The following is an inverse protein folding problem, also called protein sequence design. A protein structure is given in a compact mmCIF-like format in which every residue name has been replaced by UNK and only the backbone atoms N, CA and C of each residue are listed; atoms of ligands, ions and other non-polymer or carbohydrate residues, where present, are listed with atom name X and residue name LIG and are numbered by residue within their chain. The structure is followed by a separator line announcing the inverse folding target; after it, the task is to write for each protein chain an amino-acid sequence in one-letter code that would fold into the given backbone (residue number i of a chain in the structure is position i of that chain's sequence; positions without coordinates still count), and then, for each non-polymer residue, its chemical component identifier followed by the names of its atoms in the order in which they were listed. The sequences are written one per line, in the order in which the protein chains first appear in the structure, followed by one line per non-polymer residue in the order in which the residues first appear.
data_IF_309671409177
#
_entry.id   IF_309671409177
#
_cell.length_a   1.000
_cell.length_b   1.000
_cell.length_c   1.000
_cell.angle_alpha   90.00
_cell.angle_beta   90.00
_cell.angle_gamma   90.00
#
_symmetry.space_group_name_H-M   'P 1'
#
loop_
_entity.id
_entity.type
_entity.pdbx_description
1 polymer ?
#
# COMPACT_ATOMS: atom_id res chain seq x y z
N UNK A 1 -27.86 47.29 15.89
CA UNK A 1 -27.18 46.61 14.82
C UNK A 1 -26.45 45.38 14.93
N UNK A 2 -26.59 44.29 13.76
CA UNK A 2 -26.25 42.91 13.72
C UNK A 2 -24.77 42.85 12.58
N UNK A 3 -24.01 42.41 13.66
CA UNK A 3 -22.49 42.28 12.88
C UNK A 3 -22.31 40.43 13.19
N UNK A 4 -22.60 39.99 12.34
CA UNK A 4 -22.42 37.87 12.57
C UNK A 4 -20.84 38.25 12.61
N UNK A 5 -20.35 37.36 13.74
CA UNK A 5 -19.10 36.55 13.62
C UNK A 5 -18.96 36.17 12.47
N UNK A 6 -17.27 36.37 11.67
CA UNK A 6 -17.40 35.65 10.82
C UNK A 6 -16.20 34.81 11.92
N UNK A 7 -16.90 33.35 11.77
CA UNK A 7 -15.79 32.00 12.79
C UNK A 7 -15.12 31.64 11.57
N UNK A 8 -13.95 31.80 12.50
CA UNK A 8 -12.83 30.97 11.59
C UNK A 8 -13.33 29.82 10.74
N UNK A 9 -13.41 30.30 9.57
CA UNK A 9 -13.15 28.92 8.80
C UNK A 9 -12.15 28.62 8.07
N UNK A 10 -10.85 28.12 8.64
CA UNK A 10 -9.78 27.09 8.54
C UNK A 10 -10.24 25.99 7.67
N UNK A 11 -11.00 26.34 6.66
CA UNK A 11 -10.84 24.72 5.47
C UNK A 11 -9.82 24.06 5.54
N UNK A 12 -9.89 23.21 6.27
CA UNK A 12 -9.03 21.95 6.23
C UNK A 12 -8.31 21.80 4.48
N UNK A 13 -7.54 21.68 3.89
CA UNK A 13 -7.09 21.76 3.07
C UNK A 13 -7.61 20.11 1.86
N UNK A 14 -8.08 19.13 2.80
CA UNK A 14 -8.85 18.08 2.40
C UNK A 14 -10.04 18.33 1.97
N UNK A 15 -10.64 19.57 2.66
CA UNK A 15 -11.84 19.76 2.07
C UNK A 15 -12.40 19.61 0.74
N UNK A 16 -11.16 20.69 0.51
CA UNK A 16 -11.06 20.90 -1.50
C UNK A 16 -10.90 19.84 -2.28
N UNK A 17 -10.81 18.68 -1.75
CA UNK A 17 -10.83 17.56 -2.38
C UNK A 17 -12.69 16.19 -2.58
N UNK A 18 -12.48 16.65 -3.88
CA UNK A 18 -13.78 16.11 -4.27
C UNK A 18 -14.08 13.92 -4.09
N UNK A 19 -14.24 13.67 -2.92
CA UNK A 19 -14.47 12.32 -2.66
C UNK A 19 -15.63 11.78 -3.18
N UNK A 20 -16.14 10.63 -4.08
CA UNK A 20 -17.17 9.74 -4.46
C UNK A 20 -17.28 8.22 -4.35
N UNK A 21 -18.07 7.48 -2.94
CA UNK A 21 -18.31 6.23 -3.39
C UNK A 21 -18.70 6.03 -4.70
N UNK A 22 -17.87 4.84 -5.52
CA UNK A 22 -18.03 4.22 -6.92
C UNK A 22 -18.58 2.44 -6.38
N UNK A 23 -19.73 2.47 -7.11
CA UNK A 23 -19.97 0.99 -7.04
C UNK A 23 -19.57 0.04 -8.39
N UNK A 24 -18.49 -0.54 -8.03
CA UNK A 24 -17.66 -1.49 -8.68
C UNK A 24 -18.36 -2.19 -9.51
N UNK A 25 -19.55 -2.64 -9.00
CA UNK A 25 -20.22 -3.60 -9.89
C UNK A 25 -20.88 -3.26 -10.59
N UNK A 26 -21.25 -1.96 -11.22
CA UNK A 26 -21.39 -1.40 -12.44
C UNK A 26 -20.62 -0.47 -12.95
N UNK A 27 -19.39 -0.65 -12.94
CA UNK A 27 -18.09 -0.38 -13.75
C UNK A 27 -18.01 -1.38 -14.72
N UNK A 28 -17.89 -0.58 -16.04
CA UNK A 28 -17.72 -0.90 -17.10
C UNK A 28 -16.34 -1.26 -17.51
N UNK A 29 -15.69 -2.12 -18.22
CA UNK A 29 -14.57 -1.71 -19.21
C UNK A 29 -14.26 -0.74 -19.88
N UNK A 30 -13.33 0.04 -19.43
CA UNK A 30 -12.94 1.50 -19.84
C UNK A 30 -12.64 1.72 -21.69
N UNK A 31 -13.46 2.43 -22.09
CA UNK A 31 -13.46 2.85 -23.66
C UNK A 31 -12.38 3.71 -23.92
N UNK A 32 -11.79 4.37 -23.23
CA UNK A 32 -10.83 5.49 -23.92
C UNK A 32 -9.40 5.31 -22.66
N UNK A 33 -8.46 5.40 -23.14
CA UNK A 33 -7.06 6.10 -22.10
C UNK A 33 -7.12 6.28 -20.89
N UNK A 34 -8.44 7.70 -21.03
CA UNK A 34 -8.23 8.90 -19.96
C UNK A 34 -9.23 7.41 -18.99
N UNK A 35 -9.81 7.03 -19.52
CA UNK A 35 -10.67 6.23 -18.34
C UNK A 35 -10.15 5.27 -17.49
N UNK A 36 -8.99 4.53 -18.58
CA UNK A 36 -8.19 3.36 -17.85
C UNK A 36 -7.05 4.40 -17.04
N UNK A 37 -6.72 5.02 -17.41
CA UNK A 37 -5.77 6.12 -16.16
C UNK A 37 -6.80 6.58 -14.49
N UNK A 38 -7.64 7.19 -14.57
CA UNK A 38 -8.87 7.19 -13.94
C UNK A 38 -8.90 5.42 -13.15
N UNK A 39 -8.52 5.00 -13.70
CA UNK A 39 -9.11 3.33 -12.91
C UNK A 39 -7.14 2.92 -12.69
N UNK A 40 -6.21 3.18 -13.24
CA UNK A 40 -5.28 2.63 -12.66
C UNK A 40 -4.07 2.96 -11.54
N UNK A 41 -4.96 4.23 -11.10
CA UNK A 41 -3.87 4.84 -9.58
C UNK A 41 -4.91 4.13 -8.69
N UNK A 42 -4.44 3.15 -7.92
CA UNK A 42 -5.15 2.84 -6.58
C UNK A 42 -4.09 2.65 -5.51
N UNK A 43 -4.95 3.13 -4.06
CA UNK A 43 -4.40 3.05 -2.98
C UNK A 43 -5.14 2.31 -2.28
N UNK A 44 -4.49 1.45 -1.22
CA UNK A 44 -4.43 0.67 -0.38
C UNK A 44 -4.19 1.17 1.12
N UNK A 45 -5.15 1.60 2.03
CA UNK A 45 -4.72 2.04 3.11
C UNK A 45 -4.20 1.28 4.37
N UNK A 46 -3.81 1.74 5.14
CA UNK A 46 -2.85 0.42 6.24
C UNK A 46 -3.74 1.13 7.38
N UNK A 47 -3.33 0.51 8.82
CA UNK A 47 -4.14 0.73 9.98
C UNK A 47 -4.38 2.14 10.50
N UNK A 48 -5.19 2.53 10.88
CA UNK A 48 -5.79 3.65 11.90
C UNK A 48 -6.13 4.69 11.15
N UNK A 49 -6.26 4.07 10.02
CA UNK A 49 -7.13 5.25 8.69
C UNK A 49 -8.42 4.90 8.79
N UNK A 50 -9.32 5.93 9.91
CA UNK A 50 -11.06 5.14 9.92
C UNK A 50 -11.74 5.79 9.64
N UNK A 51 -11.67 7.13 9.00
CA UNK A 51 -12.28 8.37 8.53
C UNK A 51 -12.13 7.97 7.32
N UNK A 52 -13.01 8.82 6.42
CA UNK A 52 -12.43 9.20 5.15
C UNK A 52 -11.53 9.67 5.05
N UNK A 53 -11.43 11.20 5.46
CA UNK A 53 -10.50 12.14 6.02
C UNK A 53 -9.28 11.44 6.24
N UNK A 54 -8.79 10.71 7.31
CA UNK A 54 -7.73 9.89 6.98
C UNK A 54 -7.63 9.13 6.43
N UNK A 55 -8.14 8.50 5.11
CA UNK A 55 -8.13 7.85 3.86
C UNK A 55 -7.39 8.47 2.88
N UNK A 56 -8.07 9.89 2.58
CA UNK A 56 -7.54 11.24 2.10
C UNK A 56 -6.39 11.36 2.14
N UNK A 57 -6.21 11.71 3.51
CA UNK A 57 -4.82 11.92 4.30
C UNK A 57 -3.59 11.34 3.76
N UNK A 58 -3.39 9.86 3.78
CA UNK A 58 -2.54 9.00 3.80
C UNK A 58 -2.76 8.36 2.20
N UNK A 59 -3.72 8.59 1.47
CA UNK A 59 -3.47 8.61 0.15
C UNK A 59 -2.83 9.87 -0.69
N UNK A 60 -2.22 11.10 -0.32
CA UNK A 60 -2.03 12.39 -0.86
C UNK A 60 -0.25 11.85 -0.07
N UNK A 61 -0.90 11.84 1.33
CA UNK A 61 0.64 11.69 1.89
C UNK A 61 1.69 10.67 1.83
N UNK A 62 1.24 9.42 1.25
CA UNK A 62 2.05 8.62 0.81
C UNK A 62 2.42 8.33 -0.47
N UNK A 63 1.31 8.77 -1.32
CA UNK A 63 1.25 8.64 -2.56
C UNK A 63 2.15 10.16 -3.83
N UNK A 64 2.17 11.19 -2.80
CA UNK A 64 2.61 12.17 -3.09
C UNK A 64 2.11 13.06 -4.31
N UNK A 65 2.88 14.26 -4.87
CA UNK A 65 2.22 14.74 -5.95
C UNK A 65 1.09 14.19 -6.87
N UNK A 66 1.72 12.81 -7.65
CA UNK A 66 1.05 12.41 -8.68
C UNK A 66 -0.27 11.98 -8.29
N UNK A 67 -0.75 11.21 -6.81
CA UNK A 67 -1.91 11.24 -6.17
C UNK A 67 -2.55 12.37 -5.52
N UNK A 68 -1.82 13.36 -5.63
CA UNK A 68 -2.70 15.18 -4.98
C UNK A 68 -3.03 15.45 -6.86
N UNK A 69 -2.61 15.53 -7.74
CA UNK A 69 -2.93 16.07 -8.91
C UNK A 69 -4.02 15.33 -10.01
N UNK A 70 -4.19 13.53 -9.30
CA UNK A 70 -4.96 12.90 -10.67
C UNK A 70 -6.11 11.84 -9.67
N UNK A 71 -7.27 11.77 -10.14
CA UNK A 71 -7.95 10.94 -9.55
C UNK A 71 -7.34 9.60 -9.38
N UNK A 72 -7.82 9.29 -8.29
CA UNK A 72 -7.36 7.12 -7.32
C UNK A 72 -8.31 7.05 -6.64
N UNK A 73 -8.32 5.87 -6.85
CA UNK A 73 -8.95 4.61 -6.24
C UNK A 73 -8.86 4.54 -5.15
N UNK A 74 -9.00 4.80 -4.19
CA UNK A 74 -8.93 4.40 -2.40
C UNK A 74 -9.95 3.32 -2.30
N UNK A 75 -8.84 2.17 -1.92
CA UNK A 75 -9.56 0.89 -1.45
C UNK A 75 -10.41 1.18 0.31
N UNK A 76 -11.73 1.68 -0.07
CA UNK A 76 -12.28 1.30 1.13
C UNK A 76 -12.34 0.40 2.62
N UNK A 77 -12.25 0.62 3.67
CA UNK A 77 -12.59 -0.73 4.51
C UNK A 77 -13.43 -0.24 5.89
N UNK A 78 -14.16 -0.44 5.74
CA UNK A 78 -14.94 0.06 6.86
C UNK A 78 -14.69 -0.42 8.21
N UNK A 79 -14.55 0.38 9.00
CA UNK A 79 -13.90 -0.44 10.57
C UNK A 79 -14.52 0.30 11.55
N UNK A 80 -15.43 -0.24 12.49
CA UNK A 80 -16.23 0.18 13.32
C UNK A 80 -15.52 0.51 14.58
N UNK A 81 -14.27 0.35 14.89
CA UNK A 81 -13.28 0.54 16.16
C UNK A 81 -11.89 0.25 15.98
N UNK A 82 -10.98 0.52 16.67
CA UNK A 82 -9.44 0.19 16.26
C UNK A 82 -9.90 -1.04 16.88
N UNK A 83 -10.32 -2.05 17.75
CA UNK A 83 -10.40 -3.38 17.94
C UNK A 83 -10.69 -3.86 16.96
N UNK A 84 -11.88 -4.06 16.19
CA UNK A 84 -12.08 -4.54 15.10
C UNK A 84 -10.87 -4.53 13.36
N UNK A 85 -10.28 -3.27 13.80
CA UNK A 85 -9.65 -3.15 12.84
C UNK A 85 -8.18 -3.77 13.31
N UNK A 86 -7.81 -4.04 14.12
CA UNK A 86 -6.50 -4.52 14.92
C UNK A 86 -6.71 -6.45 14.48
N UNK A 87 -8.19 -6.86 14.77
CA UNK A 87 -8.42 -7.62 14.25
C UNK A 87 -8.59 -8.24 12.82
N UNK A 88 -8.98 -7.40 12.51
CA UNK A 88 -8.79 -7.83 11.19
C UNK A 88 -7.30 -7.86 10.53
N UNK A 89 -6.94 -7.17 10.53
CA UNK A 89 -5.40 -7.03 10.22
C UNK A 89 -4.40 -8.05 10.66
N UNK A 90 -4.66 -8.92 11.95
CA UNK A 90 -4.11 -10.23 11.59
C UNK A 90 -4.63 -11.48 10.93
N UNK A 91 -6.53 -11.57 10.86
CA UNK A 91 -7.01 -12.27 9.94
C UNK A 91 -7.01 -11.96 8.64
N UNK A 92 -6.26 -10.54 8.38
CA UNK A 92 -6.15 -10.44 6.62
C UNK A 92 -4.48 -10.96 6.84
N UNK A 93 -3.52 -10.57 7.28
CA UNK A 93 -2.41 -11.40 7.01
C UNK A 93 -2.14 -12.97 7.46
N UNK A 94 -2.91 -13.54 8.23
CA UNK A 94 -3.20 -14.82 8.21
C UNK A 94 -4.25 -15.57 6.39
N UNK A 95 -4.67 -14.38 6.09
CA UNK A 95 -5.08 -15.15 5.06
C UNK A 95 -4.42 -15.11 3.58
N UNK A 96 -3.30 -13.57 4.17
CA UNK A 96 -2.33 -13.64 2.87
C UNK A 96 -1.15 -14.73 3.14
N UNK A 97 -1.11 -14.83 4.08
CA UNK A 97 0.04 -15.64 4.14
C UNK A 97 -0.15 -17.24 3.56
N UNK A 98 -1.62 -17.52 3.90
CA UNK A 98 -2.16 -19.28 4.14
C UNK A 98 -1.97 -19.16 2.44
N UNK A 99 -2.58 -18.48 1.59
CA UNK A 99 -2.69 -18.18 0.32
C UNK A 99 -3.82 -19.70 0.34
N UNK A 100 -4.96 -19.55 0.67
CA UNK A 100 -6.00 -20.58 0.93
C UNK A 100 -7.29 -19.77 0.67
N UNK A 101 -7.71 -18.97 -0.35
CA UNK A 101 -9.02 -18.33 -0.60
C UNK A 101 -10.28 -19.24 -1.12
N UNK A 102 -9.79 -20.67 -1.18
CA UNK A 102 -10.93 -21.62 -1.41
C UNK A 102 -11.80 -21.65 -0.04
N UNK A 103 -11.08 -21.64 0.95
CA UNK A 103 -11.48 -21.64 2.32
C UNK A 103 -11.67 -20.67 3.19
N UNK A 104 -11.11 -19.66 2.84
CA UNK A 104 -11.23 -18.72 4.12
C UNK A 104 -11.65 -17.45 3.21
N UNK A 105 -12.19 -17.43 1.85
CA UNK A 105 -12.71 -16.44 0.98
C UNK A 105 -11.73 -15.33 0.43
N UNK A 106 -12.29 -14.40 0.22
CA UNK A 106 -12.11 -12.75 0.57
C UNK A 106 -12.77 -11.78 0.92
N UNK A 107 -11.60 -10.94 1.55
CA UNK A 107 -12.86 -9.87 1.58
C UNK A 107 -13.63 -9.32 0.17
N UNK A 108 -14.64 -8.27 0.43
CA UNK A 108 -15.21 -7.54 -0.63
C UNK A 108 -14.06 -6.31 -1.05
N UNK A 109 -13.30 -5.99 -0.11
CA UNK A 109 -12.43 -5.04 -0.45
C UNK A 109 -11.01 -5.51 -1.52
N UNK A 110 -10.79 -7.11 -1.13
CA UNK A 110 -9.71 -7.60 -1.78
C UNK A 110 -10.72 -8.36 -2.88
N UNK A 111 -11.58 -8.62 -3.35
CA UNK A 111 -12.31 -9.00 -4.56
C UNK A 111 -12.59 -7.61 -5.46
N UNK A 112 -12.91 -6.32 -4.94
CA UNK A 112 -13.27 -5.19 -6.06
C UNK A 112 -11.43 -4.66 -6.68
N UNK A 113 -10.66 -4.63 -5.57
CA UNK A 113 -9.16 -4.70 -6.35
C UNK A 113 -9.10 -5.55 -7.35
N UNK A 114 -9.18 -6.62 -7.21
CA UNK A 114 -9.30 -7.20 -8.26
C UNK A 114 -10.07 -7.40 -9.36
N UNK A 115 -11.41 -7.10 -9.38
CA UNK A 115 -12.11 -6.59 -10.27
C UNK A 115 -11.82 -5.86 -11.41
N UNK A 116 -11.25 -3.89 -10.33
CA UNK A 116 -10.98 -2.89 -11.12
C UNK A 116 -9.53 -3.90 -12.05
N UNK A 117 -8.55 -4.06 -11.22
CA UNK A 117 -7.42 -5.20 -11.97
C UNK A 117 -7.86 -5.44 -13.44
N UNK A 118 -8.66 -6.47 -13.54
CA UNK A 118 -9.29 -7.14 -14.51
C UNK A 118 -10.04 -6.30 -15.42
N UNK A 119 -10.59 -5.25 -15.50
CA UNK A 119 -10.96 -4.26 -15.90
C UNK A 119 -10.00 -3.66 -16.60
N UNK A 120 -9.08 -3.15 -16.12
CA UNK A 120 -7.75 -2.63 -16.65
C UNK A 120 -7.22 -3.50 -17.58
N UNK A 121 -7.07 -4.91 -17.27
CA UNK A 121 -5.98 -5.99 -18.06
C UNK A 121 -7.39 -6.25 -19.53
N UNK A 122 -8.51 -5.95 -19.59
CA UNK A 122 -9.22 -5.82 -20.62
C UNK A 122 -9.04 -5.27 -21.46
N UNK A 123 -9.19 -4.02 -20.79
CA UNK A 123 -8.67 -2.86 -21.73
C UNK A 123 -7.32 -2.51 -22.22
N UNK A 124 -5.62 -2.96 -21.57
CA UNK A 124 -5.20 -2.97 -22.27
C UNK A 124 -5.21 -4.97 -22.84
N UNK A 125 -5.55 -5.45 -23.36
CA UNK A 125 -5.62 -6.47 -24.24
C UNK A 125 -6.84 -6.01 -25.42
N UNK A 126 -7.54 -5.32 -25.14
CA UNK A 126 -8.13 -4.63 -26.20
C UNK A 126 -7.34 -3.58 -27.14
N UNK A 127 -6.49 -3.28 -26.12
CA UNK A 127 -5.52 -1.67 -26.74
C UNK A 127 -4.04 -1.79 -26.67
N UNK A 128 -3.62 -2.90 -27.44
CA UNK A 128 -2.13 -3.61 -27.51
C UNK A 128 -1.08 -2.44 -27.36
N UNK A 129 -1.56 -1.45 -28.57
CA UNK A 129 -0.74 -0.27 -28.91
C UNK A 129 -0.56 0.76 -27.72
N UNK A 130 -1.09 1.09 -26.80
CA UNK A 130 -2.22 1.94 -25.64
C UNK A 130 -2.41 1.52 -24.41
N UNK A 131 -1.16 0.86 -23.90
CA UNK A 131 -1.59 0.17 -22.71
C UNK A 131 -1.55 1.05 -21.86
N UNK A 132 -2.00 0.83 -19.71
CA UNK A 132 -1.86 1.71 -18.84
C UNK A 132 -1.34 0.53 -17.99
N UNK A 133 -0.03 1.47 -17.60
CA UNK A 133 0.36 0.42 -16.10
C UNK A 133 -0.42 0.62 -15.03
N UNK A 134 -0.65 -0.91 -14.47
CA UNK A 134 -1.51 -0.39 -13.21
C UNK A 134 -0.50 0.40 -12.05
N UNK A 135 -0.82 1.19 -11.52
CA UNK A 135 -0.19 1.76 -10.01
C UNK A 135 -0.79 1.41 -9.07
N UNK A 136 -0.11 0.75 -8.30
CA UNK A 136 -1.01 0.42 -7.30
C UNK A 136 0.01 0.81 -5.79
N UNK A 137 -0.34 1.67 -4.75
CA UNK A 137 0.22 2.09 -3.86
C UNK A 137 -0.69 1.38 -2.73
N UNK A 138 0.27 1.00 -1.58
CA UNK A 138 -0.06 -0.07 -0.54
C UNK A 138 0.82 0.59 0.72
N UNK A 139 -0.01 1.35 1.51
CA UNK A 139 0.57 1.87 3.08
C UNK A 139 0.43 0.58 3.86
N UNK A 140 1.45 -0.03 4.99
CA UNK A 140 1.14 -0.84 6.25
C UNK A 140 -0.02 -2.42 5.97
N UNK A 141 -0.81 -2.21 6.18
CA UNK A 141 -1.80 -3.37 5.97
C UNK A 141 -2.33 -3.38 4.79
N UNK A 142 -2.09 -2.22 4.17
CA UNK A 142 -2.78 -1.99 2.69
C UNK A 142 -1.82 -3.62 1.92
N UNK A 143 -0.73 -3.72 2.27
CA UNK A 143 0.22 -4.30 1.43
C UNK A 143 -0.08 -6.21 1.51
N UNK A 144 -0.47 -6.32 3.02
CA UNK A 144 -1.53 -7.67 2.85
C UNK A 144 -2.93 -7.64 2.40
N UNK A 145 -3.47 -6.80 2.42
CA UNK A 145 -4.56 -6.99 1.72
C UNK A 145 -4.49 -6.94 -0.33
N UNK A 146 -3.53 -6.19 -0.29
CA UNK A 146 -2.89 -6.22 -2.03
C UNK A 146 -2.85 -7.47 -2.38
N UNK A 147 -2.00 -8.26 -1.89
CA UNK A 147 -1.32 -9.56 -1.91
C UNK A 147 -2.81 -10.52 -1.64
N UNK A 148 -3.60 -10.36 -0.49
CA UNK A 148 -4.99 -11.23 -0.34
C UNK A 148 -5.93 -10.87 -1.74
N UNK A 149 -6.09 -9.67 -2.36
CA UNK A 149 -6.57 -9.51 -3.91
C UNK A 149 -5.80 -10.26 -4.76
N UNK A 150 -4.72 -10.40 -4.98
CA UNK A 150 -3.68 -10.87 -5.62
C UNK A 150 -4.00 -12.91 -5.55
N UNK A 151 -4.36 -13.61 -4.59
CA UNK A 151 -4.79 -14.56 -3.79
C UNK A 151 -6.10 -14.56 -5.08
N UNK A 152 -6.89 -13.86 -4.07
CA UNK A 152 -8.31 -13.74 -4.82
C UNK A 152 -8.10 -14.35 -6.25
N UNK A 153 -7.71 -13.60 -7.09
CA UNK A 153 -7.40 -12.91 -8.31
C UNK A 153 -7.41 -14.89 -9.31
N UNK A 154 -6.10 -15.06 -8.69
CA UNK A 154 -5.44 -16.67 -8.74
C UNK A 154 -6.26 -17.46 -8.63
N UNK A 155 -6.60 -17.16 -7.46
CA UNK A 155 -7.82 -18.50 -6.97
C UNK A 155 -9.25 -18.52 -8.31
N UNK A 156 -9.34 -17.32 -8.67
CA UNK A 156 -10.19 -16.93 -9.79
C UNK A 156 -10.08 -17.34 -11.07
N UNK A 157 -8.76 -17.83 -11.37
CA UNK A 157 -7.84 -17.87 -12.66
C UNK A 157 -7.66 -17.07 -13.27
N UNK A 158 -7.92 -15.65 -12.93
CA UNK A 158 -7.94 -14.12 -13.59
C UNK A 158 -5.87 -13.93 -13.41
N UNK A 159 -5.71 -13.86 -14.89
CA UNK A 159 -3.75 -13.10 -15.61
C UNK A 159 -4.07 -11.90 -15.95
N UNK A 160 -3.32 -10.95 -15.55
CA UNK A 160 -2.67 -9.59 -15.93
C UNK A 160 -1.82 -9.83 -17.32
N UNK A 161 -1.70 -10.62 -18.03
CA UNK A 161 -0.51 -10.55 -18.91
C UNK A 161 -0.64 -9.26 -19.82
N UNK A 162 -1.48 -8.95 -19.75
CA UNK A 162 -1.24 -7.30 -20.75
C UNK A 162 -1.17 -5.90 -19.96
N UNK A 163 -1.41 -5.99 -18.30
CA UNK A 163 -0.91 -5.20 -17.83
C UNK A 163 0.03 -5.04 -16.62
N UNK A 164 1.09 -4.20 -16.70
CA UNK A 164 2.56 -3.71 -15.92
C UNK A 164 1.99 -3.50 -14.61
N UNK A 165 2.73 -4.19 -13.52
CA UNK A 165 2.23 -3.57 -12.40
C UNK A 165 3.22 -2.60 -12.10
N UNK A 166 2.76 -1.15 -11.60
CA UNK A 166 4.03 -0.41 -10.89
C UNK A 166 3.26 -0.03 -9.79
N UNK A 167 3.76 -0.79 -8.26
CA UNK A 167 3.73 -1.45 -7.00
C UNK A 167 4.97 -0.58 -6.21
N UNK A 168 3.81 -0.05 -5.10
CA UNK A 168 4.25 1.55 -4.60
C UNK A 168 4.47 0.94 -2.65
N UNK A 169 5.11 0.65 -1.92
CA UNK A 169 4.77 0.27 -0.56
C UNK A 169 5.80 0.84 0.15
N UNK A 170 5.12 1.32 1.46
CA UNK A 170 5.64 2.03 2.54
C UNK A 170 5.17 1.72 3.98
N UNK A 171 5.88 1.65 4.69
CA UNK A 171 5.79 1.11 6.23
C UNK A 171 5.60 -0.45 5.92
N UNK A 172 5.73 -1.12 5.25
CA UNK A 172 5.33 -2.77 4.88
C UNK A 172 4.95 -3.37 5.57
N UNK A 173 3.70 -4.28 6.04
CA UNK A 173 3.35 -4.87 7.23
C UNK A 173 3.44 -6.45 6.48
N UNK A 174 3.65 -7.08 5.57
CA UNK A 174 3.91 -8.02 4.76
C UNK A 174 5.54 -8.29 4.04
N UNK A 175 5.90 -8.90 3.81
CA UNK A 175 7.03 -9.25 3.11
C UNK A 175 6.89 -9.00 1.42
N UNK A 176 7.99 -8.08 1.11
CA UNK A 176 7.93 -7.73 -0.18
C UNK A 176 8.54 -8.82 -1.05
N UNK A 177 9.47 -10.23 -0.50
CA UNK A 177 10.13 -11.49 -0.82
C UNK A 177 9.93 -12.57 0.23
N UNK A 178 9.98 -13.61 -0.06
CA UNK A 178 9.39 -14.81 0.69
C UNK A 178 11.27 -15.41 0.98
N UNK A 179 11.18 -15.69 2.32
CA UNK A 179 12.69 -15.92 2.88
C UNK A 179 12.66 -16.93 3.91
N UNK A 180 11.26 -17.25 4.10
CA UNK A 180 10.65 -18.42 5.46
C UNK A 180 11.32 -19.51 4.87
N UNK A 181 11.57 -20.20 5.93
CA UNK A 181 11.82 -21.41 6.77
C UNK A 181 11.30 -22.25 5.54
N UNK A 182 9.87 -22.39 6.09
CA UNK A 182 8.53 -23.17 5.08
C UNK A 182 8.51 -22.71 4.00
N UNK A 183 8.28 -21.42 3.34
CA UNK A 183 8.32 -21.07 2.06
C UNK A 183 9.45 -21.78 1.33
N UNK A 184 10.76 -21.91 1.65
CA UNK A 184 11.94 -22.20 0.89
C UNK A 184 11.67 -23.73 1.35
N UNK A 185 11.16 -24.72 2.29
CA UNK A 185 11.24 -26.54 2.44
C UNK A 185 10.21 -26.93 1.58
N UNK A 186 9.16 -25.67 1.45
CA UNK A 186 7.79 -25.71 0.45
C UNK A 186 8.15 -25.63 -1.15
N UNK A 187 9.35 -25.58 -1.55
CA UNK A 187 9.44 -24.62 -2.94
C UNK A 187 8.78 -23.47 -3.50
N UNK A 188 8.06 -23.35 -2.58
CA UNK A 188 7.38 -21.28 -2.53
C UNK A 188 5.66 -21.97 -3.31
N UNK A 189 5.25 -23.27 -2.13
CA UNK A 189 4.52 -23.65 -3.41
C UNK A 189 3.07 -23.40 -2.13
N UNK A 190 3.28 -22.57 -0.94
CA UNK A 190 2.71 -21.57 0.14
C UNK A 190 3.55 -20.76 0.44
N UNK A 191 2.94 -19.64 1.25
CA UNK A 191 3.78 -18.28 2.00
C UNK A 191 4.70 -17.52 1.12
N UNK A 192 3.96 -17.31 0.03
CA UNK A 192 4.70 -16.51 -1.31
C UNK A 192 4.65 -15.01 -0.59
N UNK A 193 6.22 -14.02 -0.84
CA UNK A 193 5.90 -12.80 -0.98
C UNK A 193 5.62 -12.10 -1.76
N UNK A 194 4.89 -10.85 -1.47
CA UNK A 194 4.17 -9.82 -2.36
C UNK A 194 4.78 -9.92 -3.75
N UNK A 195 6.03 -9.74 -3.83
CA UNK A 195 6.31 -10.01 -5.12
C UNK A 195 7.11 -11.13 -6.36
N UNK A 196 6.86 -12.12 -5.43
CA UNK A 196 6.71 -13.68 -5.99
C UNK A 196 5.25 -13.95 -6.41
N UNK A 197 4.33 -13.47 -6.12
CA UNK A 197 2.55 -13.25 -6.30
C UNK A 197 2.25 -12.75 -6.86
N UNK A 198 3.07 -11.17 -6.93
CA UNK A 198 2.71 -10.25 -8.30
C UNK A 198 3.43 -11.05 -9.85
N UNK A 199 4.40 -11.24 -9.10
CA UNK A 199 5.21 -12.31 -10.51
C UNK A 199 4.71 -12.88 -11.55
N UNK A 200 3.74 -14.10 -10.48
CA UNK A 200 2.64 -14.98 -10.74
C UNK A 200 1.68 -14.33 -11.72
N UNK A 201 1.08 -13.39 -11.82
CA UNK A 201 -0.41 -12.74 -11.96
C UNK A 201 0.16 -11.77 -13.03
N UNK A 202 1.01 -10.59 -13.22
CA UNK A 202 1.26 -10.19 -13.89
C UNK A 202 2.91 -10.72 -14.79
N UNK A 203 2.74 -10.47 -15.91
CA UNK A 203 3.85 -10.79 -17.13
C UNK A 203 5.32 -9.87 -16.78
N UNK A 204 5.28 -8.53 -16.12
CA UNK A 204 5.93 -8.04 -15.55
C UNK A 204 5.70 -6.78 -14.40
N UNK A 205 6.55 -6.52 -14.50
CA UNK A 205 6.82 -5.09 -13.46
C UNK A 205 7.25 -4.63 -12.44
N UNK A 206 7.09 -4.12 -11.57
CA UNK A 206 7.94 -3.23 -10.51
C UNK A 206 7.20 -3.34 -8.90
N UNK A 207 7.96 -3.60 -7.84
CA UNK A 207 7.62 -3.51 -6.63
C UNK A 207 8.63 -2.36 -5.89
N UNK A 208 8.40 -1.16 -5.88
CA UNK A 208 8.72 -0.06 -4.99
C UNK A 208 8.89 -0.62 -3.46
N UNK A 209 9.60 -0.51 -2.41
CA UNK A 209 9.40 -0.51 -1.07
C UNK A 209 10.17 0.53 -0.42
N UNK A 210 9.69 0.88 0.68
CA UNK A 210 10.57 1.91 1.58
C UNK A 210 11.57 0.32 2.33
N UNK A 211 12.62 0.97 2.38
CA UNK A 211 13.71 0.32 3.38
C UNK A 211 13.61 1.10 4.78
N UNK A 212 12.41 0.55 5.25
CA UNK A 212 12.44 1.48 6.78
C UNK A 212 13.33 0.95 7.81
N UNK A 213 14.01 1.68 8.12
CA UNK A 213 15.37 1.39 9.34
C UNK A 213 14.82 0.17 10.40
N UNK A 214 13.33 0.08 10.41
CA UNK A 214 12.99 -0.17 11.73
C UNK A 214 11.59 -1.01 11.80
N UNK A 215 11.17 -1.57 10.83
CA UNK A 215 9.83 -1.91 10.84
C UNK A 215 9.76 -3.43 11.08
N UNK A 216 9.66 -4.26 12.13
CA UNK A 216 9.33 -5.83 12.73
C UNK A 216 8.10 -5.73 13.04
N UNK A 217 7.20 -6.78 11.85
CA UNK A 217 6.05 -7.37 12.48
C UNK A 217 6.31 -8.48 12.90
N UNK A 218 5.72 -9.21 14.01
CA UNK A 218 6.34 -10.39 14.76
C UNK A 218 4.71 -11.48 14.73
N UNK A 219 4.99 -12.36 13.87
CA UNK A 219 3.90 -12.95 13.13
C UNK A 219 4.33 -14.18 13.21
N UNK A 220 3.69 -14.90 14.75
CA UNK A 220 4.17 -16.34 14.94
C UNK A 220 3.34 -17.09 16.01
N UNK A 221 2.14 -18.25 15.48
CA UNK A 221 1.66 -19.01 16.48
C UNK A 221 1.95 -19.23 17.65
N UNK A 222 2.64 -18.77 18.68
CA UNK A 222 3.63 -17.89 19.90
C UNK A 222 4.07 -16.98 19.91
N UNK A 223 3.69 -15.87 20.10
CA UNK A 223 4.03 -14.75 20.78
C UNK A 223 4.37 -13.50 19.61
N UNK A 224 4.38 -12.06 19.76
CA UNK A 224 4.71 -11.11 19.28
C UNK A 224 6.37 -10.79 19.11
N UNK A 225 7.13 -11.71 19.64
CA UNK A 225 8.29 -11.07 19.94
C UNK A 225 9.67 -12.15 19.35
N UNK A 226 8.85 -12.84 18.03
CA UNK A 226 10.43 -14.06 17.00
C UNK A 226 10.45 -12.95 16.11
N UNK A 227 11.71 -12.62 15.49
CA UNK A 227 12.47 -12.13 14.10
C UNK A 227 11.10 -13.38 13.24
N UNK A 228 11.19 -12.90 12.06
CA UNK A 228 10.54 -13.64 10.80
C UNK A 228 11.48 -14.52 10.43
N UNK A 229 12.75 -14.34 10.17
CA UNK A 229 13.90 -15.33 9.96
C UNK A 229 13.93 -16.87 10.78
N UNK A 230 13.18 -16.51 11.85
CA UNK A 230 13.35 -17.72 13.53
C UNK A 230 11.94 -18.60 13.11
N UNK A 231 10.99 -17.76 12.91
CA UNK A 231 9.55 -18.56 13.19
C UNK A 231 9.20 -19.94 12.11
N UNK A 232 8.36 -20.80 12.60
CA UNK A 232 7.83 -21.37 12.25
C UNK A 232 5.91 -21.31 11.50
N UNK A 233 5.67 -19.83 11.60
CA UNK A 233 4.52 -20.22 11.53
C UNK A 233 4.10 -18.92 9.88
N UNK A 234 3.30 -19.23 9.51
CA UNK A 234 2.78 -18.68 7.89
C UNK A 234 2.69 -17.08 7.95
N UNK A 235 3.01 -16.29 6.98
CA UNK A 235 3.18 -14.75 7.24
C UNK A 235 4.10 -14.17 8.09
N UNK A 236 5.12 -14.69 8.20
CA UNK A 236 6.41 -14.71 9.14
C UNK A 236 7.57 -14.73 8.21
N UNK A 237 7.79 -12.83 8.14
CA UNK A 237 9.11 -12.56 6.91
C UNK A 237 9.87 -11.24 7.72
N UNK A 238 11.35 -11.64 7.53
CA UNK A 238 11.94 -10.39 7.85
C UNK A 238 11.70 -8.95 7.22
N UNK A 239 10.80 -8.46 7.76
CA UNK A 239 11.18 -6.76 7.55
C UNK A 239 12.31 -6.76 6.84
N UNK A 240 12.27 -5.31 5.70
CA UNK A 240 13.19 -5.20 4.85
C UNK A 240 14.37 -4.08 5.40
N UNK A 241 14.25 -4.32 7.10
CA UNK A 241 15.01 -3.24 7.89
C UNK A 241 16.45 -4.24 8.07
N UNK A 242 17.76 -3.03 7.84
CA UNK A 242 18.94 -4.20 8.66
C UNK A 242 18.92 -3.74 10.11
N UNK A 243 18.27 -3.74 10.84
CA UNK A 243 19.05 -3.61 12.49
C UNK A 243 17.94 -4.52 13.03
N UNK A 244 19.07 -5.13 14.13
CA UNK A 244 18.80 -6.21 15.04
C UNK A 244 17.78 -5.92 16.31
N UNK A 245 17.50 -4.90 16.54
CA UNK A 245 17.05 -4.18 17.60
C UNK A 245 15.98 -2.95 17.41
N UNK A 246 14.44 -4.04 17.56
CA UNK A 246 13.37 -3.60 16.70
C UNK A 246 12.48 -2.35 17.25
N UNK A 247 11.93 -1.93 17.01
CA UNK A 247 10.96 -0.94 17.39
C UNK A 247 9.37 -1.46 17.82
N UNK A 248 8.79 -2.21 18.87
CA UNK A 248 7.52 -2.24 19.09
C UNK A 248 6.57 -1.44 18.53
N UNK A 249 5.04 -2.01 18.34
CA UNK A 249 4.04 -0.93 18.36
C UNK A 249 3.78 0.41 18.60
N UNK A 250 4.69 0.90 19.65
CA UNK A 250 4.93 2.11 20.10
C UNK A 250 5.59 3.24 18.87
N UNK A 251 6.20 2.97 17.94
CA UNK A 251 6.47 3.43 16.40
C UNK A 251 5.36 4.40 15.94
N UNK A 252 4.10 4.03 15.93
CA UNK A 252 3.08 4.05 15.27
C UNK A 252 2.08 5.18 16.61
N UNK A 253 2.24 5.24 17.77
CA UNK A 253 1.89 6.11 19.05
C UNK A 253 2.75 7.10 19.48
N UNK A 254 4.06 7.10 18.75
CA UNK A 254 4.91 8.29 18.80
C UNK A 254 4.91 9.31 17.57
N UNK A 255 4.14 8.90 16.93
CA UNK A 255 4.27 10.06 15.65
C UNK A 255 5.37 10.19 14.52
N UNK A 256 6.23 8.98 14.71
CA UNK A 256 7.47 8.80 13.73
C UNK A 256 6.89 8.02 12.80
N UNK A 257 5.08 7.89 12.27
CA UNK A 257 5.10 7.09 11.13
C UNK A 257 4.38 8.19 10.50
N UNK A 258 4.26 8.83 11.33
CA UNK A 258 3.02 10.36 10.41
C UNK A 258 4.07 11.50 9.85
N UNK A 259 5.55 11.07 10.64
CA UNK A 259 6.52 12.07 9.87
C UNK A 259 7.58 11.31 8.81
N UNK A 260 7.40 9.94 8.80
CA UNK A 260 8.42 9.67 8.13
C UNK A 260 8.32 9.50 6.39
N UNK A 261 6.87 9.34 6.43
CA UNK A 261 6.91 8.55 4.70
C UNK A 261 6.06 9.75 3.87
N UNK A 262 6.07 10.80 3.97
CA UNK A 262 5.90 11.82 3.11
C UNK A 262 6.51 11.34 1.66
N UNK A 263 5.77 11.43 0.89
CA UNK A 263 6.59 11.49 -0.66
C UNK A 263 7.49 11.92 -1.48
N UNK A 264 6.77 13.61 -1.33
CA UNK A 264 7.68 14.85 -1.68
C UNK A 264 7.12 16.12 -0.72
N UNK A 265 7.72 17.02 -1.53
CA UNK A 265 7.43 18.28 -0.82
C UNK A 265 6.47 19.17 -0.89
N UNK A 266 5.79 18.78 -1.67
CA UNK A 266 4.45 19.28 -2.12
C UNK A 266 2.84 19.09 -1.35
N UNK A 267 2.92 17.61 -1.37
CA UNK A 267 2.36 17.14 -0.26
C UNK A 267 2.62 17.61 1.01
N UNK A 268 3.79 17.70 1.63
CA UNK A 268 3.93 18.08 2.85
C UNK A 268 3.74 19.80 3.03
N UNK A 269 4.05 20.34 2.01
CA UNK A 269 3.01 21.59 1.61
C UNK A 269 1.82 21.96 1.80
N UNK A 270 1.34 21.18 1.02
CA UNK A 270 0.10 20.78 1.12
C UNK A 270 -0.91 20.44 2.09
N UNK A 271 -0.66 19.56 3.09
CA UNK A 271 -1.06 18.66 4.30
C UNK A 271 -0.80 19.55 5.57
N UNK A 272 0.42 20.13 5.49
CA UNK A 272 0.94 20.89 6.92
C UNK A 272 1.51 22.31 6.42
N UNK A 273 0.09 23.60 5.56
CA UNK A 273 0.21 24.68 5.06
C UNK A 273 1.16 25.56 6.24
N UNK A 274 2.08 26.47 5.52
CA UNK A 274 2.88 27.65 6.69
C UNK A 274 2.06 28.70 7.31
N UNK A 275 0.83 28.38 6.62
CA UNK A 275 -0.19 29.39 7.40
C UNK A 275 -0.70 28.76 8.55
N UNK A 276 -1.25 27.43 9.46
CA UNK A 276 -1.19 27.20 10.10
C UNK A 276 -0.70 26.72 11.80
N UNK A 277 0.31 27.30 11.51
CA UNK A 277 1.39 27.01 12.50
C UNK A 277 3.00 27.85 12.68
N UNK A 278 2.67 28.87 11.32
CA UNK A 278 3.98 29.67 10.97
C UNK A 278 5.50 28.13 10.54
N UNK A 279 4.90 27.39 9.52
CA UNK A 279 5.91 26.10 9.01
C UNK A 279 6.65 25.60 9.62
N UNK A 280 5.78 25.36 11.18
CA UNK A 280 6.48 24.59 11.79
C UNK A 280 6.75 23.19 11.89
N UNK A 281 4.87 22.64 11.33
CA UNK A 281 5.12 21.03 10.93
C UNK A 281 5.95 20.16 9.53
N UNK A 282 5.70 21.87 8.52
CA UNK A 282 6.38 21.68 7.68
C UNK A 282 7.76 21.22 7.87
N UNK A 283 8.52 22.09 8.49
CA UNK A 283 10.00 22.29 8.48
C UNK A 283 10.66 21.03 9.54
N UNK A 284 9.85 19.98 10.34
CA UNK A 284 9.83 19.74 11.47
C UNK A 284 9.64 17.83 10.67
N UNK A 285 8.67 18.06 9.61
CA UNK A 285 8.73 16.76 8.54
C UNK A 285 10.03 16.88 7.66
N UNK A 286 10.20 18.04 7.25
CA UNK A 286 11.75 18.20 6.34
C UNK A 286 12.63 17.63 6.93
N UNK A 287 13.03 18.18 8.36
CA UNK A 287 14.28 18.23 9.38
C UNK A 287 14.29 16.74 9.77
N UNK A 288 12.60 15.83 9.92
CA UNK A 288 13.02 14.69 10.19
C UNK A 288 13.52 13.46 8.74
N UNK A 289 12.66 13.70 7.89
CA UNK A 289 12.97 13.07 6.41
C UNK A 289 14.41 13.30 6.16
N UNK A 290 14.87 14.25 6.17
CA UNK A 290 16.32 14.41 5.74
C UNK A 290 17.69 13.99 6.94
N UNK A 291 17.21 14.24 8.18
CA UNK A 291 17.76 12.78 9.21
C UNK A 291 17.62 11.68 8.75
N UNK A 292 16.62 10.84 8.99
CA UNK A 292 15.97 9.44 8.77
C UNK A 292 16.47 9.19 7.76
N UNK A 293 16.10 9.98 6.45
CA UNK A 293 16.30 9.10 4.56
C UNK A 293 17.39 10.06 4.04
N UNK A 294 18.16 11.00 5.28
CA UNK A 294 19.56 11.78 3.94
C UNK A 294 18.39 12.74 2.73
N UNK A 295 17.05 12.31 2.41
CA UNK A 295 16.30 13.48 1.24
C UNK A 295 15.17 13.56 1.67
N UNK A 296 14.18 14.37 1.21
CA UNK A 296 12.91 14.76 1.26
C UNK A 296 12.63 12.69 0.88
N UNK A 297 11.37 12.87 1.00
CA UNK A 297 10.78 11.19 0.84
C UNK A 297 11.65 9.87 1.44
N UNK A 298 10.66 8.99 1.90
CA UNK A 298 11.93 7.96 2.51
C UNK A 298 12.49 7.40 0.87
N UNK A 299 13.95 6.39 1.17
CA UNK A 299 14.91 5.87 0.55
C UNK A 299 13.84 4.49 -0.02
N UNK A 300 13.77 4.26 -1.06
CA UNK A 300 13.16 2.87 -1.22
C UNK A 300 14.37 1.97 -2.14
N UNK A 301 13.54 0.62 -2.85
CA UNK A 301 14.58 -0.51 -3.37
C UNK A 301 13.27 -0.63 -4.16
N UNK A 302 13.41 -1.27 -5.41
CA UNK A 302 12.99 -1.35 -6.03
C UNK A 302 12.96 -3.36 -6.63
N UNK A 303 12.21 -4.07 -6.62
CA UNK A 303 12.39 -5.51 -7.49
C UNK A 303 11.62 -5.48 -8.60
N UNK A 304 12.70 -5.58 -9.82
CA UNK A 304 11.57 -5.50 -10.76
C UNK A 304 11.59 -7.55 -11.52
N UNK A 305 10.17 -7.66 -11.83
CA UNK A 305 9.91 -9.27 -12.18
C UNK A 305 9.29 -9.08 -13.88
N UNK A 306 9.65 -10.39 -14.10
CA UNK A 306 8.99 -10.47 -15.57
C UNK A 306 8.99 -12.08 -16.01
N UNK A 307 7.68 -12.46 -16.49
CA UNK A 307 7.19 -13.97 -16.52
C UNK A 307 7.68 -14.73 -15.58
N UNK A 308 7.26 -14.42 -14.40
CA UNK A 308 7.69 -15.60 -13.13
C UNK A 308 8.87 -15.30 -12.49
N UNK A 309 9.83 -15.10 -13.49
CA UNK A 309 11.32 -14.62 -12.93
C UNK A 309 11.28 -13.22 -12.36
N UNK A 310 12.02 -13.11 -11.02
CA UNK A 310 12.62 -11.92 -10.22
C UNK A 310 14.33 -11.63 -10.61
N UNK A 311 14.11 -10.27 -11.55
CA UNK A 311 14.90 -9.36 -12.18
C UNK A 311 15.81 -8.90 -11.12
N UNK A 312 16.70 -9.43 -10.05
CA UNK A 312 17.67 -8.87 -8.98
C UNK A 312 18.80 -7.49 -10.16
N UNK A 313 18.21 -6.50 -10.38
CA UNK A 313 19.30 -5.64 -10.65
C UNK A 313 19.90 -5.22 -9.49
N UNK A 314 21.12 -4.71 -9.18
CA UNK A 314 21.50 -4.31 -8.47
C UNK A 314 20.88 -3.43 -7.66
N UNK A 315 20.64 -3.46 -6.73
CA UNK A 315 19.71 -2.30 -5.88
C UNK A 315 20.35 -0.89 -5.51
N UNK A 316 19.66 0.04 -7.12
CA UNK A 316 19.43 1.47 -6.38
C UNK A 316 18.59 1.65 -5.77
N UNK A 317 19.21 2.44 -4.89
CA UNK A 317 18.79 3.44 -4.11
C UNK A 317 18.35 4.52 -4.36
N UNK A 318 17.31 4.73 -4.24
CA UNK A 318 15.98 6.02 -4.66
C UNK A 318 15.88 6.66 -3.75
#
# INVERSE_FOLDING_TARGET
MFFPTMDNFIFNQIDCIASKELDINNLEVPKTREEAEKLSRMYAHGIMNMTDNDRLTGVIQYGGSDYLDNDVLVVRKPYTSITSELTYTVFERLRAGLDIPSIFGASNASREQAKVWGLLEEYNRNNPDDKVDLKHFSHSLGASSTKNAMNWADYQGIQFDNTKLKANTVGTSYPMRNHTIAGTLSGGFYDQGYTEKASKLFKEGSVEYAVAPRDIVATGINLPYVSGKFSLGIGNTDTTGSNFTGIPLWGIFSGDHTMAYYKDEEVISFLNSFKKDKGKAYSGIINYQKKEWGQIGPRTKIINFSKGNIIENNQEDK
#
